data_IF_051624761647
#
_entry.id   IF_051624761647
#
_cell.length_a   1.000
_cell.length_b   1.000
_cell.length_c   1.000
_cell.angle_alpha   90.00
_cell.angle_beta   90.00
_cell.angle_gamma   90.00
#
_symmetry.space_group_name_H-M   'P 1'
#
loop_
_entity.id
_entity.type
_entity.pdbx_description
1 polymer ?
#
# COMPACT_ATOMS: atom_id res chain seq x y z
N UNK A 1 -6.65 -9.11 5.93
CA UNK A 1 -5.74 -9.48 6.46
C UNK A 1 -4.91 -9.72 5.72
N UNK A 2 -3.27 -9.43 5.58
CA UNK A 2 -3.26 -9.89 4.11
C UNK A 2 -1.76 -10.64 4.91
N UNK A 3 -1.19 -11.88 4.32
CA UNK A 3 0.24 -12.03 4.18
C UNK A 3 0.88 -12.22 3.21
N UNK A 4 2.49 -12.95 3.09
CA UNK A 4 3.08 -13.01 1.72
C UNK A 4 3.20 -14.78 1.74
N UNK A 5 2.63 -14.94 0.46
CA UNK A 5 3.14 -16.52 0.20
C UNK A 5 4.09 -16.61 -1.24
N UNK A 6 4.19 -17.59 -1.48
CA UNK A 6 5.53 -17.78 -2.67
C UNK A 6 4.70 -19.23 -3.45
N UNK A 7 5.05 -19.23 -4.63
CA UNK A 7 4.44 -20.07 -5.57
C UNK A 7 5.41 -21.17 -5.52
N UNK A 8 5.52 -22.40 -4.91
CA UNK A 8 6.75 -23.78 -4.84
C UNK A 8 6.48 -24.35 -6.61
N UNK A 9 7.01 -24.41 -7.27
CA UNK A 9 7.25 -25.71 -8.61
C UNK A 9 8.26 -25.47 -9.21
N UNK A 10 8.93 -26.78 -9.40
CA UNK A 10 9.94 -27.12 -10.11
C UNK A 10 9.90 -26.26 -11.32
N UNK A 11 10.53 -25.55 -12.30
CA UNK A 11 10.58 -25.10 -13.34
C UNK A 11 10.17 -26.07 -15.21
N UNK A 12 9.61 -27.15 -14.43
CA UNK A 12 9.03 -27.78 -15.14
C UNK A 12 7.84 -27.71 -16.16
N UNK A 13 7.82 -26.95 -17.13
CA UNK A 13 6.32 -26.60 -17.46
C UNK A 13 5.59 -27.48 -18.36
N UNK A 14 5.47 -28.72 -17.66
CA UNK A 14 4.33 -29.39 -18.08
C UNK A 14 3.24 -30.06 -17.19
N UNK A 15 3.18 -30.25 -16.11
CA UNK A 15 1.89 -29.86 -15.13
C UNK A 15 1.74 -28.97 -14.57
N UNK A 16 0.36 -28.22 -15.00
CA UNK A 16 -0.18 -27.15 -14.34
C UNK A 16 -1.27 -27.76 -13.20
N UNK A 17 -1.29 -28.79 -12.87
CA UNK A 17 -2.12 -29.12 -12.12
C UNK A 17 -1.88 -29.14 -10.88
N UNK A 18 -1.02 -28.40 -10.35
CA UNK A 18 -0.42 -28.39 -8.80
C UNK A 18 0.32 -27.30 -8.65
N UNK A 19 -0.04 -26.06 -8.67
CA UNK A 19 0.88 -24.38 -7.93
C UNK A 19 0.96 -24.90 -6.23
N UNK A 20 1.96 -25.73 -5.97
CA UNK A 20 1.78 -25.47 -4.20
C UNK A 20 2.03 -24.08 -3.79
N UNK A 21 1.02 -23.64 -3.14
CA UNK A 21 1.35 -22.34 -2.45
C UNK A 21 2.25 -22.96 -1.11
N UNK A 22 3.38 -21.99 -0.86
CA UNK A 22 4.26 -22.05 0.21
C UNK A 22 4.14 -21.39 0.94
N UNK A 23 4.83 -21.42 2.52
CA UNK A 23 4.62 -20.24 3.37
C UNK A 23 6.31 -19.37 3.05
N UNK A 24 6.13 -18.43 3.17
CA UNK A 24 8.25 -17.81 3.47
C UNK A 24 8.43 -18.46 5.61
N UNK A 25 9.54 -18.33 5.00
CA UNK A 25 9.85 -18.42 7.26
C UNK A 25 9.67 -17.19 7.73
N UNK A 26 9.54 -17.18 9.31
CA UNK A 26 9.19 -16.02 9.79
C UNK A 26 9.65 -14.64 9.18
N UNK A 27 11.06 -14.41 9.06
CA UNK A 27 12.07 -13.30 8.69
C UNK A 27 11.56 -12.77 7.82
N UNK A 28 12.00 -13.21 6.77
CA UNK A 28 11.45 -13.29 5.37
C UNK A 28 9.66 -12.73 5.38
N UNK A 29 8.86 -13.58 5.87
CA UNK A 29 7.63 -13.15 6.17
C UNK A 29 7.39 -11.35 6.95
N UNK A 30 7.95 -11.17 8.07
CA UNK A 30 9.00 -10.27 8.75
C UNK A 30 9.39 -8.49 7.83
N UNK A 31 10.23 -9.15 7.18
CA UNK A 31 11.10 -8.48 6.22
C UNK A 31 9.92 -7.60 4.89
N UNK A 32 9.20 -8.20 4.43
CA UNK A 32 8.22 -8.13 3.29
C UNK A 32 7.07 -7.34 4.00
N UNK A 33 6.14 -7.63 4.91
CA UNK A 33 5.07 -6.83 6.01
C UNK A 33 6.44 -5.48 6.29
N UNK A 34 7.15 -5.70 6.59
CA UNK A 34 7.63 -4.15 7.25
C UNK A 34 8.15 -3.36 5.70
N UNK A 35 8.12 -3.59 4.59
CA UNK A 35 8.15 -3.45 3.58
C UNK A 35 6.74 -2.67 3.28
N UNK A 36 5.91 -3.47 3.06
CA UNK A 36 4.45 -2.73 2.92
C UNK A 36 3.74 -1.20 3.71
N UNK A 37 4.17 -2.04 5.20
CA UNK A 37 4.16 -0.86 5.81
C UNK A 37 4.66 0.18 5.54
N UNK A 38 5.88 0.13 5.70
CA UNK A 38 6.81 1.82 5.13
C UNK A 38 6.33 1.96 3.46
N UNK A 39 6.07 0.91 2.88
CA UNK A 39 5.11 1.71 1.51
C UNK A 39 3.55 2.51 1.12
N UNK A 40 2.66 2.03 2.40
CA UNK A 40 1.57 2.62 3.21
C UNK A 40 2.15 4.19 3.57
N UNK A 41 3.20 4.03 4.93
CA UNK A 41 3.39 5.43 5.36
C UNK A 41 3.87 6.24 4.39
N UNK A 42 4.85 6.12 3.34
CA UNK A 42 5.17 7.23 2.50
C UNK A 42 4.25 7.74 1.83
N UNK A 43 3.40 6.57 1.15
CA UNK A 43 2.16 6.95 0.19
C UNK A 43 1.13 7.91 1.16
N UNK A 44 0.98 7.46 2.48
CA UNK A 44 0.00 8.53 3.23
C UNK A 44 0.96 10.16 2.86
N UNK A 45 1.92 10.26 3.42
CA UNK A 45 3.04 11.05 3.25
C UNK A 45 3.09 11.96 2.22
N UNK A 46 3.22 11.25 0.98
CA UNK A 46 3.38 11.93 -0.45
C UNK A 46 1.94 12.56 -0.45
N UNK A 47 0.49 11.85 -0.17
CA UNK A 47 -0.60 12.19 -0.30
C UNK A 47 -0.95 13.67 -0.04
N UNK A 48 -0.80 13.43 1.60
CA UNK A 48 -0.48 14.42 2.52
C UNK A 48 0.64 16.06 1.78
N UNK A 49 1.21 15.67 1.36
CA UNK A 49 2.66 16.94 0.25
C UNK A 49 1.74 17.32 -0.81
N UNK A 50 0.74 16.40 -1.82
CA UNK A 50 0.35 16.78 -2.45
C UNK A 50 -1.13 17.84 -2.20
N UNK A 51 -1.96 17.46 -1.13
CA UNK A 51 -2.57 18.36 -0.98
C UNK A 51 -2.23 19.57 0.06
N UNK A 52 -1.29 19.74 0.38
CA UNK A 52 -0.71 20.87 0.71
C UNK A 52 0.05 21.71 -0.07
N UNK A 53 0.40 20.88 -1.72
CA UNK A 53 0.61 21.95 -2.90
C UNK A 53 -0.77 22.45 -3.49
N UNK A 54 -1.72 21.78 -3.02
CA UNK A 54 -2.90 22.20 -3.86
C UNK A 54 -3.51 23.48 -3.08
N UNK A 55 -3.90 23.16 -1.92
CA UNK A 55 -4.46 23.95 -0.75
C UNK A 55 -3.49 25.65 -0.60
N UNK A 56 -2.02 25.31 -0.99
CA UNK A 56 -1.50 26.45 -1.23
C UNK A 56 -1.85 27.42 -2.65
N UNK A 57 -1.58 26.43 -3.76
CA UNK A 57 -2.03 27.06 -4.89
C UNK A 57 -3.86 27.76 -4.98
N UNK A 58 -4.61 27.20 -4.35
CA UNK A 58 -5.90 27.42 -3.88
C UNK A 58 -5.80 29.33 -3.01
N UNK A 59 -4.87 29.02 -1.59
CA UNK A 59 -4.64 30.04 -0.88
C UNK A 59 -4.70 31.43 -1.93
N UNK A 60 -3.73 31.14 -2.87
CA UNK A 60 -2.83 32.11 -3.91
C UNK A 60 -3.87 32.94 -4.63
N UNK A 61 -4.72 31.78 -5.15
CA UNK A 61 -5.79 32.00 -6.17
C UNK A 61 -6.81 33.23 -5.79
N UNK A 62 -6.83 34.80 -6.32
CA UNK A 62 -7.81 35.71 -6.37
C UNK A 62 -9.66 34.64 -6.46
N UNK A 63 -10.11 33.43 -6.96
CA UNK A 63 -11.11 33.20 -7.59
C UNK A 63 -10.82 31.42 -7.02
N UNK A 64 -12.12 31.14 -6.24
CA UNK A 64 -12.20 29.73 -5.70
C UNK A 64 -11.80 28.59 -7.11
N UNK A 65 -11.96 27.61 -6.53
CA UNK A 65 -11.75 26.64 -7.91
C UNK A 65 -13.51 26.61 -8.61
N UNK A 66 -13.17 26.11 -9.87
CA UNK A 66 -14.19 26.48 -10.39
C UNK A 66 -15.34 24.55 -10.34
N UNK A 67 -14.08 23.82 -9.72
CA UNK A 67 -15.21 22.65 -9.47
C UNK A 67 -14.32 21.60 -8.18
N UNK A 68 -15.14 20.74 -7.49
CA UNK A 68 -15.01 20.72 -6.19
C UNK A 68 -13.34 19.54 -6.39
N UNK A 69 -12.74 19.64 -5.41
CA UNK A 69 -11.27 19.06 -5.75
C UNK A 69 -11.46 17.85 -4.37
N UNK A 70 -11.41 16.09 -5.28
CA UNK A 70 -11.68 15.49 -4.10
C UNK A 70 -10.52 15.29 -2.79
N UNK A 71 -11.37 14.88 -1.79
CA UNK A 71 -10.09 14.80 -0.77
C UNK A 71 -10.55 13.26 -0.49
N UNK A 72 -9.24 12.11 -0.89
CA UNK A 72 -8.96 11.24 -0.70
C UNK A 72 -8.14 10.80 0.76
N UNK A 73 -8.28 9.40 1.31
CA UNK A 73 -7.10 9.12 2.24
C UNK A 73 -6.47 7.82 2.07
N UNK A 74 -5.64 7.46 2.07
CA UNK A 74 -5.17 6.08 2.31
C UNK A 74 -5.78 5.02 3.55
N UNK A 75 -5.92 4.36 3.45
CA UNK A 75 -6.80 3.32 4.82
C UNK A 75 -5.62 3.88 5.73
N UNK A 76 -5.81 3.94 7.02
CA UNK A 76 -5.24 3.14 8.45
C UNK A 76 -4.56 1.91 8.21
N UNK A 77 -3.53 1.52 8.40
CA UNK A 77 -2.38 0.03 8.33
C UNK A 77 -1.41 0.31 9.53
N UNK A 78 -1.19 -1.07 9.92
CA UNK A 78 -0.46 -1.79 11.16
C UNK A 78 -0.16 -3.40 10.63
N UNK A 79 1.38 -3.38 11.77
CA UNK A 79 1.80 -4.50 11.85
C UNK A 79 1.18 -5.43 12.67
N UNK A 80 0.58 -6.31 12.69
CA UNK A 80 -0.05 -7.02 13.56
C UNK A 80 1.18 -8.49 14.43
N UNK A 81 1.88 -8.46 15.61
CA UNK A 81 2.74 -9.35 16.03
C UNK A 81 2.36 -10.34 17.01
N UNK A 82 2.24 -11.80 16.51
CA UNK A 82 1.45 -13.08 17.38
C UNK A 82 2.85 -14.00 17.60
N UNK A 83 2.40 -13.82 19.51
CA UNK A 83 3.34 -14.16 20.19
C UNK A 83 2.66 -15.46 20.84
N UNK A 84 3.37 -16.51 21.14
CA UNK A 84 3.13 -17.92 21.64
C UNK A 84 3.97 -18.28 22.50
N UNK A 85 3.14 -18.22 24.28
CA UNK A 85 4.14 -18.89 25.52
C UNK A 85 4.57 -20.06 25.04
N UNK A 86 5.79 -20.50 25.03
CA UNK A 86 6.65 -21.91 25.26
C UNK A 86 5.14 -22.58 26.23
N UNK A 87 4.57 -24.47 26.05
CA UNK A 87 4.59 -24.75 27.39
C UNK A 87 5.79 -24.79 28.58
N UNK A 88 5.12 -24.39 29.60
CA UNK A 88 5.76 -24.77 30.85
C UNK A 88 6.06 -26.55 30.97
N UNK A 89 8.13 -26.73 30.68
CA UNK A 89 8.29 -27.64 31.29
C UNK A 89 8.04 -28.52 32.69
N UNK A 90 7.00 -29.22 32.60
CA UNK A 90 6.66 -30.18 33.72
C UNK A 90 8.12 -30.77 34.63
N UNK A 91 9.08 -30.16 34.22
CA UNK A 91 10.24 -30.60 34.65
C UNK A 91 10.84 -29.93 36.44
N UNK A 92 10.58 -30.55 37.01
CA UNK A 92 10.65 -30.17 38.50
C UNK A 92 12.23 -29.84 38.70
N UNK A 93 12.88 -28.97 38.01
CA UNK A 93 14.12 -28.16 38.52
C UNK A 93 13.81 -26.72 38.33
N UNK A 94 13.40 -25.83 39.07
CA UNK A 94 13.38 -24.65 39.86
C UNK A 94 14.78 -24.28 39.37
N UNK A 95 14.86 -23.90 38.16
CA UNK A 95 16.16 -22.80 37.86
C UNK A 95 15.38 -21.69 36.60
N UNK A 96 14.83 -20.84 37.16
CA UNK A 96 14.47 -19.60 36.50
C UNK A 96 14.26 -19.35 34.96
N UNK A 97 13.72 -20.76 34.28
CA UNK A 97 13.04 -20.61 33.32
C UNK A 97 11.92 -19.48 32.94
N UNK A 98 12.64 -18.40 32.26
CA UNK A 98 11.89 -17.45 32.02
C UNK A 98 10.86 -18.20 30.78
N UNK A 99 9.75 -17.75 31.07
CA UNK A 99 8.43 -17.82 30.11
C UNK A 99 9.22 -17.52 28.68
N UNK A 100 9.49 -18.23 28.01
CA UNK A 100 10.07 -18.18 26.23
C UNK A 100 8.85 -17.62 25.18
N UNK A 101 8.13 -16.48 25.53
CA UNK A 101 7.64 -16.03 24.51
C UNK A 101 8.50 -16.44 23.05
N UNK A 102 7.77 -17.20 22.08
CA UNK A 102 8.06 -16.72 20.79
C UNK A 102 7.12 -16.21 20.12
N UNK A 103 7.87 -15.61 18.68
CA UNK A 103 6.89 -14.67 17.90
C UNK A 103 6.32 -16.09 16.58
N UNK A 104 5.18 -16.16 16.53
CA UNK A 104 4.52 -17.17 15.44
C UNK A 104 3.94 -16.40 14.47
N UNK A 105 3.60 -15.71 14.51
CA UNK A 105 3.31 -15.15 13.42
C UNK A 105 3.06 -13.44 12.91
N UNK A 106 3.86 -12.92 11.64
CA UNK A 106 2.93 -11.46 11.75
C UNK A 106 1.75 -11.28 10.11
N UNK A 107 1.36 -10.15 10.67
CA UNK A 107 0.35 -9.49 9.49
C UNK A 107 0.71 -8.33 9.53
N UNK A 108 -0.14 -7.58 8.09
CA UNK A 108 -0.64 -6.37 8.00
C UNK A 108 -1.87 -5.94 8.26
N UNK A 109 -2.56 -5.49 9.08
CA UNK A 109 -3.55 -4.89 9.30
C UNK A 109 -4.43 -3.93 8.22
N UNK A 110 -5.13 -3.46 7.88
CA UNK A 110 -5.71 -2.08 7.27
C UNK A 110 -7.12 -2.02 7.73
N UNK A 111 -7.22 -1.07 7.80
CA UNK A 111 -9.03 -0.24 8.25
C UNK A 111 -10.01 -0.87 6.95
N UNK A 112 -10.98 -1.78 7.79
CA UNK A 112 -11.80 -2.07 6.58
C UNK A 112 -12.96 -1.03 6.41
N UNK A 113 -12.80 -0.82 4.68
CA UNK A 113 -14.10 0.00 4.65
C UNK A 113 -15.23 -0.31 4.44
N UNK A 114 -15.94 -0.07 5.03
CA UNK A 114 -16.81 -0.12 5.15
C UNK A 114 -18.35 0.70 4.06
N UNK A 115 -18.33 0.26 2.76
CA UNK A 115 -19.04 0.68 1.66
C UNK A 115 -19.69 -0.43 0.91
N UNK A 116 -20.66 -0.15 0.96
CA UNK A 116 -21.36 -1.39 -0.06
C UNK A 116 -20.79 -1.11 -1.88
N UNK A 117 -20.39 -0.12 -2.45
CA UNK A 117 -19.62 0.22 -3.52
C UNK A 117 -18.47 -1.09 -3.83
N UNK A 118 -18.15 -1.00 -5.56
CA UNK A 118 -17.19 -2.13 -5.83
C UNK A 118 -16.02 -1.85 -5.58
N UNK A 119 -14.47 -2.25 -4.93
CA UNK A 119 -13.03 -1.84 -4.98
C UNK A 119 -12.93 -2.08 -6.58
N UNK A 120 -12.37 -0.29 -6.74
CA UNK A 120 -11.90 -0.24 -8.02
C UNK A 120 -10.79 0.29 -7.91
N UNK A 121 -9.99 -0.19 -9.50
CA UNK A 121 -8.64 0.44 -9.92
C UNK A 121 -9.04 1.57 -10.61
N UNK A 122 -8.73 2.58 -10.57
CA UNK A 122 -8.60 3.75 -11.11
C UNK A 122 -7.34 3.86 -11.84
N UNK A 123 -6.06 3.87 -11.57
CA UNK A 123 -4.88 3.89 -12.65
C UNK A 123 -4.19 2.78 -12.10
N UNK A 124 -3.45 2.65 -13.27
CA UNK A 124 -2.10 1.31 -13.70
C UNK A 124 -1.46 1.43 -12.96
N UNK A 125 -0.62 0.66 -12.28
CA UNK A 125 1.03 0.80 -12.18
C UNK A 125 1.85 0.61 -13.43
N UNK A 126 1.50 0.88 -14.53
CA UNK A 126 2.44 1.10 -15.74
C UNK A 126 1.85 1.87 -16.58
N UNK A 127 0.64 2.85 -16.02
CA UNK A 127 0.39 4.24 -17.14
C UNK A 127 0.08 5.25 -16.18
N UNK A 128 0.00 6.26 -16.97
CA UNK A 128 -0.26 7.62 -15.89
C UNK A 128 -1.83 8.05 -16.48
N UNK A 129 -2.78 7.19 -16.83
CA UNK A 129 -4.19 7.53 -17.26
C UNK A 129 -5.29 7.33 -16.67
N UNK A 130 -6.57 7.83 -16.08
CA UNK A 130 -7.24 7.13 -16.02
C UNK A 130 -7.61 5.58 -16.27
N UNK A 131 -7.99 4.12 -15.46
CA UNK A 131 -8.35 2.98 -16.42
C UNK A 131 -9.81 3.17 -17.01
N UNK A 132 -10.61 4.52 -16.02
CA UNK A 132 -12.38 4.57 -16.44
C UNK A 132 -12.01 5.35 -17.60
N UNK A 133 -13.08 5.20 -18.20
CA UNK A 133 -14.06 5.80 -19.15
C UNK A 133 -14.62 7.11 -18.80
N UNK A 134 -14.71 8.29 -19.36
CA UNK A 134 -15.12 9.95 -19.00
C UNK A 134 -16.58 8.98 -18.23
N UNK A 135 -17.45 8.11 -18.72
CA UNK A 135 -18.94 7.79 -18.68
C UNK A 135 -18.82 6.93 -17.33
N UNK A 136 -18.11 6.71 -16.90
CA UNK A 136 -17.85 5.31 -15.87
C UNK A 136 -18.05 6.65 -14.07
N UNK A 137 -18.68 5.90 -13.51
CA UNK A 137 -18.79 6.90 -12.04
C UNK A 137 -17.21 6.53 -11.25
N UNK A 138 -16.71 7.44 -10.43
CA UNK A 138 -15.80 7.69 -10.36
C UNK A 138 -14.00 8.34 -11.34
N UNK A 139 -14.51 7.95 -12.53
CA UNK A 139 -13.63 9.53 -13.61
C UNK A 139 -12.65 10.41 -13.30
N UNK A 140 -13.40 11.20 -12.51
CA UNK A 140 -12.84 12.25 -12.22
C UNK A 140 -12.21 12.34 -11.05
N UNK A 141 -12.44 11.01 -9.78
CA UNK A 141 -11.19 10.76 -8.87
C UNK A 141 -10.20 9.83 -9.33
N UNK A 142 -10.07 9.16 -10.68
CA UNK A 142 -8.83 8.52 -11.72
C UNK A 142 -8.58 9.95 -12.31
N UNK A 143 -8.87 10.66 -12.63
CA UNK A 143 -8.15 12.37 -12.97
C UNK A 143 -7.39 12.94 -12.07
N UNK A 144 -7.66 13.45 -11.08
CA UNK A 144 -7.39 13.57 -9.97
C UNK A 144 -6.32 12.74 -9.44
N UNK A 145 -6.48 11.79 -9.51
CA UNK A 145 -4.98 10.83 -8.63
C UNK A 145 -4.35 10.56 -10.07
N UNK A 146 -4.38 11.05 -11.35
CA UNK A 146 -3.30 11.10 -12.22
C UNK A 146 -2.98 12.43 -12.17
N UNK A 147 -3.28 13.28 -11.64
CA UNK A 147 -2.74 14.95 -11.06
C UNK A 147 -1.98 14.62 -9.92
N UNK A 148 -2.26 13.90 -9.31
CA UNK A 148 -1.66 13.75 -8.02
C UNK A 148 -0.30 12.87 -8.36
N UNK A 149 0.08 11.58 -9.09
CA UNK A 149 0.76 11.58 -9.52
C UNK A 149 1.98 12.50 -10.32
N UNK A 150 1.63 13.35 -11.07
CA UNK A 150 1.92 14.38 -11.73
C UNK A 150 2.93 15.08 -10.52
N UNK A 151 2.13 15.78 -9.65
CA UNK A 151 2.59 16.49 -8.52
C UNK A 151 3.39 16.12 -7.67
N UNK A 152 3.29 14.61 -7.70
CA UNK A 152 4.43 13.96 -6.62
C UNK A 152 5.72 13.48 -7.38
N UNK A 153 5.90 13.64 -8.53
CA UNK A 153 7.05 13.64 -9.90
C UNK A 153 7.80 14.36 -9.85
N UNK A 154 6.84 15.80 -9.62
CA UNK A 154 7.36 17.01 -9.64
C UNK A 154 8.03 17.26 -8.15
N UNK A 155 7.81 17.51 -7.44
CA UNK A 155 7.46 17.55 -6.09
C UNK A 155 9.29 16.67 -5.71
N UNK A 156 8.96 15.42 -5.86
CA UNK A 156 10.48 14.22 -5.52
C UNK A 156 11.37 14.88 -6.47
N UNK A 157 11.26 15.77 -7.85
CA UNK A 157 12.42 15.49 -9.01
C UNK A 157 12.64 14.41 -9.44
N UNK A 158 11.24 13.85 -9.97
CA UNK A 158 11.11 12.51 -10.17
C UNK A 158 11.49 11.34 -9.64
N UNK A 159 11.93 11.03 -8.29
CA UNK A 159 12.12 10.01 -7.31
C UNK A 159 11.31 9.04 -7.14
N UNK A 160 10.19 9.50 -7.06
CA UNK A 160 9.14 8.48 -6.26
C UNK A 160 7.56 9.35 -6.87
N UNK A 161 6.58 8.59 -7.03
CA UNK A 161 5.26 8.94 -6.83
C UNK A 161 4.45 7.78 -6.70
N UNK A 162 3.04 7.55 -5.78
CA UNK A 162 2.61 6.84 -5.76
C UNK A 162 1.35 6.15 -7.44
N UNK A 163 1.64 4.58 -7.59
CA UNK A 163 0.85 3.76 -8.54
C UNK A 163 -0.09 3.36 -7.74
N UNK A 164 -0.60 2.62 -9.41
CA UNK A 164 -1.70 1.62 -8.79
C UNK A 164 -2.80 2.05 -7.44
N UNK A 165 -3.27 3.20 -7.96
CA UNK A 165 -4.12 3.70 -7.06
C UNK A 165 -5.70 2.60 -7.19
N UNK A 166 -6.20 2.10 -6.63
CA UNK A 166 -7.52 1.51 -5.81
C UNK A 166 -8.01 1.21 -4.69
N UNK A 167 -9.25 1.63 -4.44
CA UNK A 167 -10.09 1.63 -2.97
C UNK A 167 -11.23 1.52 -3.86
N UNK A 168 -11.81 1.65 -2.31
CA UNK A 168 -13.81 1.63 -2.70
C UNK A 168 -14.04 3.41 -2.44
N UNK A 169 -14.79 3.86 -3.17
CA UNK A 169 -15.26 5.15 -2.99
C UNK A 169 -16.59 5.24 -2.61
N UNK A 170 -16.93 6.06 -1.66
CA UNK A 170 -18.27 6.81 -1.14
C UNK A 170 -18.34 8.29 -0.84
N UNK A 171 -19.35 8.64 -1.37
CA UNK A 171 -20.07 10.18 -1.63
C UNK A 171 -19.00 10.99 -0.49
N UNK A 172 -18.59 10.63 0.97
CA UNK A 172 -17.82 11.48 1.64
C UNK A 172 -15.96 10.92 1.31
N UNK A 173 -15.87 9.74 1.40
CA UNK A 173 -14.01 9.54 1.33
C UNK A 173 -14.33 7.94 1.08
N UNK A 174 -12.90 8.10 -0.12
CA UNK A 174 -12.38 7.10 -0.78
C UNK A 174 -11.04 6.40 -0.04
N UNK A 175 -11.61 5.31 0.15
CA UNK A 175 -10.25 4.74 1.54
C UNK A 175 -9.44 3.93 0.14
N UNK A 176 -8.16 4.56 0.25
CA UNK A 176 -7.30 4.07 -1.27
C UNK A 176 -6.00 3.12 -0.49
N UNK A 177 -6.35 1.88 -1.53
CA UNK A 177 -4.94 0.92 -0.99
C UNK A 177 -3.93 1.07 -2.19
N UNK A 178 -2.93 1.56 -1.98
CA UNK A 178 -2.41 1.58 -3.46
C UNK A 178 -0.60 1.01 -3.10
N UNK A 179 0.04 0.60 -4.00
CA UNK A 179 1.52 0.29 -4.70
C UNK A 179 2.32 1.44 -4.66
N UNK A 180 3.23 1.88 -3.82
CA UNK A 180 4.16 3.31 -4.10
C UNK A 180 5.20 2.58 -5.26
N UNK A 181 5.40 2.95 -6.31
CA UNK A 181 6.52 2.70 -7.21
C UNK A 181 7.71 4.05 -6.91
N UNK A 182 9.04 3.14 -6.50
CA UNK A 182 10.35 4.33 -5.94
C UNK A 182 10.81 3.95 -7.53
N UNK A 183 10.97 5.15 -8.71
CA UNK A 183 11.75 5.06 -9.48
C UNK A 183 13.38 5.36 -8.60
N UNK A 184 13.75 4.42 -8.42
CA UNK A 184 14.80 4.72 -8.47
C UNK A 184 16.05 5.42 -9.49
N UNK A 185 15.98 6.73 -10.15
CA UNK A 185 16.61 7.10 -10.77
C UNK A 185 18.29 6.55 -10.39
N UNK A 186 18.96 5.49 -10.82
CA UNK A 186 20.26 5.34 -11.52
C UNK A 186 20.59 6.38 -12.49
N UNK A 187 21.19 7.39 -11.34
CA UNK A 187 22.29 8.03 -12.15
C UNK A 187 23.32 8.22 -12.90
N UNK A 188 23.26 7.49 -13.90
CA UNK A 188 24.01 7.58 -15.17
C UNK A 188 24.34 8.45 -15.60
N UNK A 189 25.10 9.73 -14.91
CA UNK A 189 25.23 10.59 -15.47
C UNK A 189 27.19 9.91 -15.31
N UNK A 190 27.81 8.99 -16.36
CA UNK A 190 29.00 9.28 -17.24
C UNK A 190 28.88 9.93 -17.83
N UNK A 191 29.76 10.59 -18.40
CA UNK A 191 29.94 11.79 -19.05
C UNK A 191 29.90 13.36 -19.42
#
# INVERSE_FOLDING_TARGET
MKRPYHSTGDGNLKDKSTIQIGRYVLQQELEKLFREANVLYWSQSLMKMTYEFIDHAIAASPTPPPFPIPRLRFVDAGLALVYTQAPESTSVSASLSRSSTRMTGAYLLEEKIECDGDFTKFVHNCDCVPLLNPDEEGYDIAEFLCFTQHVQYIKTKGLVYIANYQGMCSFVTCGMASILILLCRESNTAH
#
